data_IF_286621780132
#
_entry.id   IF_286621780132
#
_cell.length_a   1.000
_cell.length_b   1.000
_cell.length_c   1.000
_cell.angle_alpha   90.00
_cell.angle_beta   90.00
_cell.angle_gamma   90.00
#
_symmetry.space_group_name_H-M   'P 1'
#
loop_
_entity.id
_entity.type
_entity.pdbx_description
1 polymer ?
#
# COMPACT_ATOMS: atom_id res chain seq x y z
N UNK A 1 7.69 -24.06 -2.45
CA UNK A 1 8.05 -22.98 -3.32
C UNK A 1 6.99 -23.17 -4.55
N UNK A 2 5.69 -22.96 -4.59
CA UNK A 2 4.53 -22.47 -5.86
C UNK A 2 4.80 -21.56 -6.96
N UNK A 3 5.30 -22.29 -7.53
CA UNK A 3 5.73 -20.87 -9.00
C UNK A 3 4.54 -20.64 -9.63
N UNK A 4 4.42 -19.26 -9.15
CA UNK A 4 3.73 -18.13 -10.33
C UNK A 4 3.90 -18.79 -11.40
N UNK A 5 2.74 -18.75 -12.08
CA UNK A 5 2.83 -19.08 -13.65
C UNK A 5 3.42 -18.79 -14.20
N UNK A 6 4.63 -18.98 -14.82
CA UNK A 6 4.79 -17.93 -16.17
C UNK A 6 4.25 -16.80 -17.07
N UNK A 7 2.73 -17.27 -17.33
CA UNK A 7 2.03 -16.77 -18.33
C UNK A 7 1.78 -15.54 -17.55
N UNK A 8 1.26 -15.43 -16.35
CA UNK A 8 0.87 -14.08 -15.52
C UNK A 8 1.95 -12.87 -16.00
N UNK A 9 3.17 -13.27 -15.73
CA UNK A 9 4.40 -12.25 -15.84
C UNK A 9 4.17 -11.68 -17.60
N UNK A 10 4.13 -13.14 -18.45
CA UNK A 10 4.26 -12.95 -20.00
C UNK A 10 3.20 -11.89 -20.44
N UNK A 11 1.42 -11.93 -20.00
CA UNK A 11 0.29 -11.29 -20.20
C UNK A 11 0.64 -9.76 -19.74
N UNK A 12 1.31 -9.73 -18.63
CA UNK A 12 1.35 -8.67 -17.71
C UNK A 12 2.44 -7.50 -18.61
N UNK A 13 3.19 -8.17 -19.15
CA UNK A 13 4.13 -7.53 -20.02
C UNK A 13 3.65 -6.92 -21.88
N UNK A 14 3.13 -8.17 -22.17
CA UNK A 14 2.62 -8.28 -23.48
C UNK A 14 1.45 -7.18 -23.16
N UNK A 15 1.02 -7.17 -22.30
CA UNK A 15 -0.31 -5.86 -21.73
C UNK A 15 0.35 -4.74 -22.07
N UNK A 16 1.54 -4.59 -21.28
CA UNK A 16 2.22 -3.08 -21.26
C UNK A 16 2.84 -2.82 -22.38
N UNK A 17 3.08 -3.69 -23.31
CA UNK A 17 3.54 -3.46 -24.12
C UNK A 17 2.93 -2.76 -25.40
N UNK A 18 1.47 -3.63 -25.70
CA UNK A 18 0.19 -3.11 -26.14
C UNK A 18 0.22 -1.56 -25.50
N UNK A 19 -0.28 -1.40 -24.51
CA UNK A 19 -0.64 -0.05 -24.26
C UNK A 19 -0.03 1.23 -24.53
N UNK A 20 1.53 0.67 -24.70
CA UNK A 20 2.71 1.69 -24.57
C UNK A 20 2.55 1.83 -26.22
N UNK A 21 2.43 0.93 -27.23
CA UNK A 21 2.55 1.07 -27.97
C UNK A 21 1.37 1.80 -29.01
N UNK A 22 -0.15 1.43 -28.37
CA UNK A 22 -1.08 2.33 -28.50
C UNK A 22 -0.61 4.02 -28.32
N UNK A 23 -0.48 3.91 -27.10
CA UNK A 23 0.21 5.61 -26.33
C UNK A 23 1.00 5.75 -27.56
N UNK A 24 2.15 5.40 -28.06
CA UNK A 24 3.47 5.51 -28.95
C UNK A 24 2.79 6.13 -30.37
N UNK A 25 1.42 5.66 -30.59
CA UNK A 25 0.94 5.33 -32.20
C UNK A 25 -0.02 6.59 -32.25
N UNK A 26 -0.35 6.90 -30.68
CA UNK A 26 -1.99 8.41 -31.00
C UNK A 26 -0.97 9.15 -30.15
N UNK A 27 0.27 9.14 -29.56
CA UNK A 27 0.78 10.71 -29.18
C UNK A 27 1.34 11.47 -29.95
N UNK A 28 1.15 12.43 -30.03
CA UNK A 28 2.00 14.00 -30.55
C UNK A 28 2.43 14.34 -29.72
N UNK A 29 3.89 13.90 -29.58
CA UNK A 29 5.33 14.47 -29.19
C UNK A 29 5.57 15.82 -29.15
N UNK A 30 4.74 16.57 -29.91
CA UNK A 30 5.45 17.89 -29.95
C UNK A 30 4.52 18.40 -29.21
N UNK A 31 3.17 18.18 -29.62
CA UNK A 31 2.07 19.01 -28.43
C UNK A 31 2.59 18.12 -26.65
N UNK A 32 2.81 17.11 -26.30
CA UNK A 32 3.08 16.59 -24.93
C UNK A 32 4.21 17.71 -24.61
N UNK A 33 5.61 17.95 -25.19
CA UNK A 33 6.48 18.71 -25.25
C UNK A 33 6.18 20.14 -24.95
N UNK A 34 5.45 20.64 -25.74
CA UNK A 34 4.69 22.07 -25.33
C UNK A 34 4.28 22.27 -24.11
N UNK A 35 3.09 21.42 -24.06
CA UNK A 35 2.65 21.82 -22.83
C UNK A 35 3.23 21.44 -21.59
N UNK A 36 4.23 20.75 -21.89
CA UNK A 36 5.48 20.66 -20.09
C UNK A 36 6.20 21.37 -20.13
N UNK A 37 6.40 22.39 -21.37
CA UNK A 37 7.26 23.50 -21.27
C UNK A 37 6.01 24.74 -20.61
N UNK A 38 4.93 24.67 -20.95
CA UNK A 38 4.46 25.92 -20.61
C UNK A 38 3.73 25.68 -19.27
N UNK A 39 3.56 24.31 -18.55
CA UNK A 39 3.15 23.35 -17.27
C UNK A 39 3.95 24.78 -16.20
N UNK A 40 2.86 25.56 -15.43
CA UNK A 40 3.21 26.64 -14.47
C UNK A 40 3.72 25.88 -13.30
N UNK A 41 5.22 26.34 -13.17
CA UNK A 41 5.86 26.01 -12.13
C UNK A 41 5.92 25.57 -10.67
N UNK A 42 5.00 27.00 -10.68
CA UNK A 42 4.01 26.79 -9.02
C UNK A 42 3.29 25.35 -9.13
N UNK A 43 2.98 24.86 -9.65
CA UNK A 43 1.87 23.48 -9.30
C UNK A 43 2.93 22.48 -9.52
N UNK A 44 3.94 22.35 -10.26
CA UNK A 44 5.09 21.59 -10.55
C UNK A 44 5.45 21.38 -8.64
N UNK A 45 6.55 22.68 -8.53
CA UNK A 45 6.93 23.02 -7.10
C UNK A 45 5.76 22.77 -6.05
N UNK A 46 4.29 23.17 -6.08
CA UNK A 46 3.28 22.26 -4.82
C UNK A 46 3.22 20.57 -5.41
N UNK A 47 2.93 19.85 -6.51
CA UNK A 47 3.10 18.67 -6.29
C UNK A 47 4.25 17.87 -6.00
N UNK A 48 5.48 18.27 -5.97
CA UNK A 48 7.01 18.40 -5.11
C UNK A 48 6.35 18.15 -3.83
N UNK A 49 6.24 19.38 -3.67
CA UNK A 49 5.99 19.32 -2.29
C UNK A 49 5.38 17.94 -1.33
N UNK A 50 4.34 18.44 -1.85
CA UNK A 50 3.07 17.37 -1.05
C UNK A 50 3.54 16.17 -1.58
N UNK A 51 4.42 15.71 -2.02
CA UNK A 51 4.75 14.43 -2.60
C UNK A 51 6.57 14.33 -1.71
N UNK A 52 7.00 15.32 -1.16
CA UNK A 52 7.47 15.09 0.20
C UNK A 52 7.13 14.66 1.44
N UNK A 53 6.11 15.79 1.49
CA UNK A 53 4.89 15.43 2.75
C UNK A 53 4.38 14.51 2.77
N UNK A 54 4.04 13.62 1.87
CA UNK A 54 3.57 11.99 1.97
C UNK A 54 3.90 11.28 1.88
N UNK A 55 5.67 10.92 1.51
CA UNK A 55 6.64 10.28 2.33
C UNK A 55 7.17 10.81 3.38
N UNK A 56 7.15 11.59 4.10
CA UNK A 56 7.85 12.42 5.56
C UNK A 56 6.32 11.80 6.26
N UNK A 57 5.08 12.29 5.99
CA UNK A 57 4.16 11.14 6.81
C UNK A 57 3.75 9.75 7.06
N UNK A 58 4.34 9.06 5.74
CA UNK A 58 4.08 7.64 5.77
C UNK A 58 5.42 7.01 6.29
N UNK A 59 6.37 7.56 6.70
CA UNK A 59 7.76 7.50 7.16
C UNK A 59 7.04 7.38 8.80
N UNK A 60 6.11 8.45 9.26
CA UNK A 60 5.93 8.43 10.31
C UNK A 60 4.78 7.56 10.96
N UNK A 61 3.80 7.26 10.16
CA UNK A 61 2.47 6.74 10.12
C UNK A 61 2.86 5.07 10.54
N UNK A 62 4.10 4.60 9.41
CA UNK A 62 4.58 3.38 9.59
C UNK A 62 5.11 2.95 11.07
N UNK A 63 6.22 4.11 11.73
CA UNK A 63 6.94 4.05 12.93
C UNK A 63 5.78 3.51 14.14
N UNK A 64 4.77 4.58 14.03
CA UNK A 64 3.37 4.30 15.00
C UNK A 64 2.78 2.67 14.76
N UNK A 65 2.74 2.16 13.31
CA UNK A 65 2.45 0.67 13.60
C UNK A 65 3.45 -0.10 14.26
N UNK A 66 4.74 0.26 13.89
CA UNK A 66 5.76 -0.39 14.16
C UNK A 66 5.68 -0.36 15.65
N UNK A 67 5.24 0.22 16.78
CA UNK A 67 5.22 0.39 18.34
C UNK A 67 4.60 -1.32 18.66
N UNK A 68 3.60 -1.66 17.92
CA UNK A 68 3.68 -3.42 18.14
C UNK A 68 4.82 -4.24 18.08
N UNK A 69 6.13 -4.08 17.80
CA UNK A 69 7.13 -4.25 17.21
C UNK A 69 8.20 -3.88 18.36
N UNK A 70 8.67 -3.07 18.16
CA UNK A 70 9.55 -2.35 19.21
C UNK A 70 9.16 -0.99 19.79
N UNK A 71 8.83 -0.77 20.87
CA UNK A 71 8.32 1.03 21.31
C UNK A 71 8.75 2.12 20.57
N UNK A 72 9.76 2.45 20.17
CA UNK A 72 10.10 3.19 20.11
C UNK A 72 11.13 2.73 18.52
N UNK A 73 11.30 3.47 17.20
CA UNK A 73 12.02 2.74 16.22
C UNK A 73 12.45 4.02 15.82
N UNK A 74 13.51 4.89 15.55
CA UNK A 74 13.88 5.72 15.37
C UNK A 74 13.45 6.07 13.65
N UNK A 75 12.94 7.60 13.62
CA UNK A 75 12.22 8.03 12.29
C UNK A 75 13.36 8.07 11.07
N UNK A 76 14.44 8.48 11.22
CA UNK A 76 15.67 8.38 10.22
C UNK A 76 15.55 7.03 10.00
N UNK A 77 15.96 6.34 10.12
CA UNK A 77 16.12 4.60 9.67
C UNK A 77 14.64 4.30 8.80
N UNK A 78 13.04 4.79 9.61
CA UNK A 78 12.10 4.70 8.66
C UNK A 78 11.72 5.51 7.55
N UNK A 79 12.09 6.48 7.57
CA UNK A 79 12.01 7.64 6.36
C UNK A 79 13.50 6.88 5.51
N UNK A 80 14.66 6.52 5.46
CA UNK A 80 15.32 6.08 4.80
C UNK A 80 15.07 4.86 4.11
N UNK A 81 14.71 3.98 4.54
CA UNK A 81 13.96 2.64 4.68
C UNK A 81 13.08 3.23 3.38
N UNK A 82 11.72 4.38 3.92
CA UNK A 82 10.21 4.18 3.37
C UNK A 82 10.99 5.18 1.44
N UNK A 83 12.03 5.51 1.40
CA UNK A 83 12.50 6.78 0.35
C UNK A 83 12.83 5.24 -0.66
N UNK A 84 13.69 4.58 -0.28
CA UNK A 84 14.81 3.83 -0.67
C UNK A 84 13.29 2.80 -1.24
N UNK A 85 12.37 2.26 -0.94
CA UNK A 85 11.56 1.51 -0.88
C UNK A 85 10.61 2.26 -2.00
N UNK A 86 10.65 3.50 -2.23
CA UNK A 86 9.88 4.40 -3.12
C UNK A 86 10.61 4.22 -4.50
N UNK A 87 11.76 4.35 -4.03
CA UNK A 87 12.11 4.63 -5.27
C UNK A 87 12.72 2.90 -6.14
N UNK A 88 12.88 2.00 -5.19
CA UNK A 88 12.92 1.07 -5.83
C UNK A 88 11.48 0.25 -6.45
N UNK A 89 10.15 1.16 -6.09
CA UNK A 89 9.08 0.65 -6.50
C UNK A 89 8.92 1.15 -8.11
N UNK A 90 9.57 2.33 -8.76
CA UNK A 90 9.75 2.92 -9.87
C UNK A 90 10.54 2.30 -10.58
N UNK A 91 11.54 1.81 -10.08
CA UNK A 91 13.11 1.06 -10.95
C UNK A 91 12.75 -0.31 -11.72
N UNK A 92 11.77 -0.76 -10.25
CA UNK A 92 12.07 -2.52 -10.44
C UNK A 92 10.71 -2.99 -10.43
N UNK A 93 10.39 -4.00 -11.68
CA UNK A 93 9.10 -4.85 -11.78
C UNK A 93 8.99 -5.74 -10.69
N UNK A 94 7.99 -5.75 -9.88
CA UNK A 94 7.61 -7.09 -9.39
C UNK A 94 7.34 -6.90 -8.40
N UNK A 95 7.33 -5.49 -7.09
CA UNK A 95 6.54 -5.22 -5.92
C UNK A 95 7.85 -5.77 -5.22
N UNK A 96 9.62 -5.53 -5.98
CA UNK A 96 10.53 -5.92 -5.24
C UNK A 96 10.65 -4.64 -4.10
N UNK A 97 10.16 -3.32 -4.38
CA UNK A 97 10.08 -1.91 -3.76
C UNK A 97 9.37 -1.94 -2.63
N UNK A 98 8.25 -2.95 -2.43
CA UNK A 98 7.47 -3.03 -1.59
C UNK A 98 8.20 -3.75 -0.22
N UNK A 99 9.49 -4.43 -0.40
CA UNK A 99 10.01 -5.84 0.39
C UNK A 99 10.88 -4.93 1.05
N UNK A 100 11.99 -3.94 0.08
CA UNK A 100 13.05 -3.37 0.37
C UNK A 100 12.96 -2.69 1.61
N UNK A 101 12.07 -2.20 2.08
CA UNK A 101 11.41 -1.21 3.34
C UNK A 101 11.89 -2.37 4.49
N UNK A 102 10.85 -3.16 4.61
CA UNK A 102 10.81 -3.83 6.32
C UNK A 102 12.39 -4.35 5.94
N UNK A 103 12.99 -5.25 4.69
CA UNK A 103 14.84 -5.78 4.44
C UNK A 103 15.38 -4.69 5.36
N UNK A 104 15.42 -3.51 4.63
CA UNK A 104 16.49 -2.57 4.92
C UNK A 104 16.21 -2.36 6.86
N UNK A 105 15.07 -2.09 6.98
CA UNK A 105 14.74 -1.53 8.63
C UNK A 105 15.57 -2.80 9.95
N UNK A 106 14.82 -4.22 8.96
CA UNK A 106 15.44 -5.11 9.71
C UNK A 106 16.64 -5.33 9.77
N UNK A 107 17.36 -5.00 9.00
CA UNK A 107 19.34 -4.78 8.93
C UNK A 107 20.02 -3.63 9.86
N UNK A 108 19.02 -2.64 9.46
CA UNK A 108 19.43 -1.58 9.99
C UNK A 108 19.41 -1.60 11.81
N UNK A 109 18.04 -1.74 12.03
CA UNK A 109 17.34 -1.81 13.30
C UNK A 109 17.73 -2.90 14.25
N UNK A 110 18.21 -4.01 13.59
CA UNK A 110 18.20 -5.53 13.90
C UNK A 110 17.22 -5.64 14.63
N UNK A 111 15.63 -5.65 13.98
CA UNK A 111 14.41 -6.24 14.25
C UNK A 111 14.45 -7.69 13.37
N UNK A 112 13.11 -8.53 13.56
CA UNK A 112 12.66 -9.57 13.54
C UNK A 112 12.18 -9.10 11.69
N UNK A 113 12.50 -9.48 10.48
CA UNK A 113 11.50 -9.40 9.42
C UNK A 113 10.39 -9.60 9.13
N UNK A 114 10.21 -10.59 9.81
CA UNK A 114 8.72 -11.45 9.93
C UNK A 114 7.59 -10.33 10.43
N UNK A 115 7.37 -9.69 11.41
CA UNK A 115 6.82 -8.52 11.74
C UNK A 115 6.51 -7.72 11.19
N UNK A 116 8.17 -6.73 10.29
CA UNK A 116 7.76 -5.73 9.62
C UNK A 116 7.42 -6.22 8.39
N UNK A 117 7.80 -7.09 8.02
CA UNK A 117 6.36 -7.54 6.35
C UNK A 117 5.33 -7.39 6.56
N UNK A 118 4.54 -8.20 7.79
CA UNK A 118 3.21 -8.00 8.05
C UNK A 118 2.69 -6.41 8.36
N UNK A 119 3.43 -5.88 9.12
CA UNK A 119 3.23 -4.38 9.37
C UNK A 119 2.98 -3.42 7.82
N UNK A 120 3.70 -4.08 6.89
CA UNK A 120 3.75 -3.51 5.41
C UNK A 120 2.40 -4.30 4.64
N UNK A 121 2.04 -5.53 5.22
CA UNK A 121 0.83 -6.08 4.18
C UNK A 121 -0.58 -5.56 5.04
N UNK A 122 -0.13 -4.80 5.94
CA UNK A 122 -1.38 -4.04 7.10
C UNK A 122 -1.32 -2.74 6.46
N UNK A 123 -0.38 -2.03 6.18
CA UNK A 123 -0.54 -0.79 5.60
C UNK A 123 -1.22 -0.72 4.16
N UNK A 124 -0.86 -1.83 3.28
CA UNK A 124 -1.58 -2.47 2.00
C UNK A 124 -3.21 -2.32 2.18
N UNK A 125 -3.59 -3.12 3.67
CA UNK A 125 -4.54 -3.41 3.47
C UNK A 125 -5.36 -2.09 3.89
N UNK A 126 -4.85 -1.45 4.93
CA UNK A 126 -5.44 -0.28 5.08
C UNK A 126 -5.92 0.89 3.97
N UNK A 127 -4.58 0.80 3.13
CA UNK A 127 -4.58 1.86 1.79
C UNK A 127 -5.94 1.49 1.11
N UNK A 128 -6.04 0.08 0.72
CA UNK A 128 -6.88 -0.48 0.44
C UNK A 128 -8.49 -0.23 0.61
N UNK A 129 -8.75 -0.22 1.96
CA UNK A 129 -9.60 -0.11 2.71
C UNK A 129 -10.29 1.76 2.30
N UNK A 130 -9.14 2.51 2.22
CA UNK A 130 -9.24 3.99 2.37
C UNK A 130 -9.64 4.06 1.00
N UNK A 131 -9.27 3.39 0.19
CA UNK A 131 -9.85 3.62 -1.75
C UNK A 131 -10.80 3.09 -1.80
N UNK A 132 -11.62 2.03 -1.07
CA UNK A 132 -12.60 1.21 -1.03
C UNK A 132 -13.90 2.24 -0.33
N UNK A 133 -13.09 2.79 0.59
CA UNK A 133 -14.26 3.70 1.21
C UNK A 133 -14.91 5.35 0.64
N UNK A 134 -13.30 5.95 -0.57
CA UNK A 134 -13.53 7.26 -0.92
C UNK A 134 -13.88 6.33 -2.32
N UNK A 135 -13.82 5.45 -2.84
CA UNK A 135 -14.81 4.76 -4.09
C UNK A 135 -16.30 5.12 -3.63
N UNK A 136 -16.78 4.41 -2.66
CA UNK A 136 -18.26 4.46 -2.12
C UNK A 136 -18.36 5.86 -1.69
N UNK A 137 -17.90 7.02 -1.54
CA UNK A 137 -18.27 8.20 -1.09
C UNK A 137 -18.56 8.85 -2.28
N UNK A 138 -17.30 8.86 -3.60
CA UNK A 138 -17.48 9.61 -4.75
C UNK A 138 -18.79 9.10 -5.20
N UNK A 139 -19.75 7.63 -5.71
CA UNK A 139 -20.37 6.66 -5.64
C UNK A 139 -21.59 7.70 -5.24
N UNK A 140 -21.73 7.74 -4.02
CA UNK A 140 -23.48 8.54 -3.28
C UNK A 140 -23.10 10.20 -3.25
N UNK A 141 -21.74 10.53 -3.45
CA UNK A 141 -22.26 12.46 -3.83
C UNK A 141 -21.92 12.55 -4.66
N UNK A 142 -20.88 12.28 -5.60
CA UNK A 142 -20.20 12.29 -6.87
C UNK A 142 -21.44 12.45 -7.60
N UNK A 143 -22.58 11.69 -7.77
CA UNK A 143 -23.47 10.81 -8.98
C UNK A 143 -24.56 12.24 -9.27
N UNK A 144 -24.77 13.09 -8.23
CA UNK A 144 -25.72 14.02 -8.46
C UNK A 144 -25.21 14.96 -9.42
N UNK A 145 -24.62 14.97 -9.98
CA UNK A 145 -23.83 15.98 -11.14
C UNK A 145 -23.63 15.57 -12.61
N UNK A 146 -23.69 13.64 -12.69
CA UNK A 146 -23.38 13.50 -13.84
C UNK A 146 -24.89 13.31 -15.20
N UNK A 147 -24.26 13.99 -16.02
CA UNK A 147 -25.19 14.04 -17.43
C UNK A 147 -25.99 12.71 -17.79
N UNK A 148 -27.36 12.70 -17.86
CA UNK A 148 -28.23 11.64 -18.25
C UNK A 148 -27.39 10.48 -19.75
N UNK A 149 -26.58 11.15 -20.57
CA UNK A 149 -26.02 10.85 -21.45
C UNK A 149 -25.07 9.25 -21.38
N UNK A 150 -25.02 9.35 -19.93
CA UNK A 150 -23.72 8.31 -19.91
C UNK A 150 -24.30 7.39 -18.88
N UNK A 151 -25.81 6.99 -19.46
CA UNK A 151 -26.33 5.95 -18.39
C UNK A 151 -26.06 4.83 -18.14
N UNK A 152 -25.34 4.14 -19.56
CA UNK A 152 -25.21 2.60 -19.78
C UNK A 152 -23.46 2.15 -19.01
N UNK A 153 -22.76 3.75 -19.16
CA UNK A 153 -21.44 3.72 -18.69
C UNK A 153 -21.53 3.61 -16.88
N UNK A 154 -22.53 4.19 -17.03
CA UNK A 154 -23.05 4.63 -15.18
C UNK A 154 -23.67 3.31 -14.79
N UNK A 155 -24.64 2.69 -15.51
CA UNK A 155 -25.11 1.19 -14.49
C UNK A 155 -23.61 0.31 -14.85
N UNK A 156 -22.50 0.23 -15.66
CA UNK A 156 -21.40 -0.72 -15.75
C UNK A 156 -20.96 -0.16 -14.42
N UNK A 157 -20.34 1.20 -14.08
CA UNK A 157 -19.62 1.88 -13.47
C UNK A 157 -20.52 1.12 -11.79
N UNK A 158 -21.89 2.02 -11.95
CA UNK A 158 -22.12 1.13 -10.40
C UNK A 158 -22.77 -0.57 -10.24
N UNK A 159 -22.44 -1.35 -11.16
CA UNK A 159 -22.84 -2.58 -11.24
C UNK A 159 -21.04 -3.20 -10.74
N UNK A 160 -20.35 -2.82 -11.45
CA UNK A 160 -18.85 -2.83 -11.10
C UNK A 160 -18.66 -2.75 -9.28
N UNK A 161 -18.99 -1.66 -9.09
CA UNK A 161 -19.23 -1.32 -7.62
C UNK A 161 -19.24 -1.87 -6.93
N UNK A 162 -20.75 -2.52 -7.08
CA UNK A 162 -21.24 -3.80 -6.06
C UNK A 162 -20.55 -4.81 -5.98
N UNK A 163 -19.82 -5.67 -6.97
CA UNK A 163 -19.24 -6.07 -6.87
C UNK A 163 -17.67 -6.28 -6.13
N UNK A 164 -17.29 -5.25 -6.65
CA UNK A 164 -16.17 -4.84 -5.96
C UNK A 164 -16.28 -4.65 -4.25
N UNK A 165 -17.60 -4.02 -3.64
CA UNK A 165 -18.30 -4.33 -2.29
C UNK A 165 -17.98 -5.38 -1.99
N UNK A 166 -18.74 -6.30 -2.61
CA UNK A 166 -19.04 -7.93 -2.18
C UNK A 166 -17.58 -8.47 -2.10
N UNK A 167 -16.76 -8.06 -2.80
CA UNK A 167 -15.12 -8.95 -2.33
C UNK A 167 -14.00 -8.01 -1.19
N UNK A 168 -14.93 -6.57 -1.33
CA UNK A 168 -13.81 -5.86 -0.21
C UNK A 168 -14.38 -5.82 1.12
N UNK A 169 -15.89 -6.23 1.47
CA UNK A 169 -16.21 -6.50 2.99
C UNK A 169 -15.54 -8.00 3.77
N UNK A 170 -15.60 -8.75 2.90
CA UNK A 170 -15.27 -10.10 3.36
C UNK A 170 -13.36 -10.22 3.91
N UNK A 171 -12.72 -9.00 2.48
CA UNK A 171 -11.33 -8.86 2.81
C UNK A 171 -11.21 -8.60 3.99
N UNK A 172 -11.93 -6.84 4.34
CA UNK A 172 -11.67 -5.51 5.51
C UNK A 172 -12.23 -6.65 6.67
N UNK A 173 -13.20 -7.35 6.92
CA UNK A 173 -13.53 -8.18 8.16
C UNK A 173 -12.38 -9.76 7.94
N UNK A 174 -11.96 -9.74 7.18
CA UNK A 174 -10.60 -10.64 7.73
C UNK A 174 -9.46 -10.15 8.22
N UNK A 175 -9.02 -8.78 7.22
CA UNK A 175 -7.78 -8.56 7.87
C UNK A 175 -8.39 -7.70 9.25
N UNK A 176 -9.13 -7.43 9.61
CA UNK A 176 -9.55 -7.07 11.12
C UNK A 176 -9.91 -8.23 11.81
N UNK A 177 -9.83 -8.89 11.56
CA UNK A 177 -10.32 -10.37 12.05
C UNK A 177 -8.69 -10.82 12.81
N UNK A 178 -7.35 -10.33 11.79
CA UNK A 178 -6.30 -10.69 12.05
C UNK A 178 -5.97 -9.65 13.21
N UNK A 179 -6.28 -8.64 13.38
CA UNK A 179 -5.95 -7.27 14.49
C UNK A 179 -5.99 -7.61 16.34
N UNK A 180 -7.19 -8.22 17.03
CA UNK A 180 -7.17 -8.87 18.08
C UNK A 180 -6.61 -10.18 18.18
N UNK A 181 -5.68 -10.90 17.50
CA UNK A 181 -5.26 -12.02 17.50
C UNK A 181 -3.55 -11.88 18.12
N UNK A 182 -3.04 -10.55 17.47
CA UNK A 182 -1.68 -10.37 18.22
C UNK A 182 -1.96 -10.31 19.51
N UNK A 183 -3.07 -9.43 20.21
CA UNK A 183 -3.30 -8.78 21.78
C UNK A 183 -3.47 -10.23 22.41
N UNK A 184 -3.71 -10.90 21.97
CA UNK A 184 -4.06 -12.67 22.64
C UNK A 184 -2.95 -13.23 22.90
N UNK A 185 -2.10 -13.28 21.98
CA UNK A 185 -1.04 -14.48 21.74
C UNK A 185 0.28 -13.75 22.67
N UNK A 186 0.50 -12.25 22.66
CA UNK A 186 1.32 -11.37 23.57
C UNK A 186 0.97 -11.54 24.77
N UNK A 187 -0.37 -12.04 25.21
CA UNK A 187 -0.93 -12.26 27.15
C UNK A 187 -0.55 -13.13 26.97
N UNK A 188 -0.71 -14.33 26.17
CA UNK A 188 -0.89 -15.72 26.49
C UNK A 188 1.06 -16.03 26.60
N UNK A 189 2.37 -15.51 25.82
CA UNK A 189 3.73 -15.31 26.22
C UNK A 189 4.28 -14.73 27.76
N UNK A 190 3.34 -13.59 27.62
CA UNK A 190 3.42 -13.19 29.14
C UNK A 190 3.12 -13.86 30.02
N UNK A 191 1.90 -14.72 30.13
CA UNK A 191 1.44 -15.74 31.35
C UNK A 191 2.41 -16.94 31.71
N UNK A 192 2.93 -17.44 30.40
CA UNK A 192 3.88 -18.05 30.61
C UNK A 192 5.24 -18.30 30.87
N UNK A 193 5.67 -16.77 30.61
CA UNK A 193 7.16 -16.33 31.95
C UNK A 193 6.79 -16.01 32.93
N UNK A 194 5.84 -15.70 33.56
CA UNK A 194 5.38 -15.22 34.85
C UNK A 194 5.34 -17.05 35.39
N UNK A 195 4.60 -17.87 34.89
CA UNK A 195 5.12 -18.78 35.30
C UNK A 195 5.80 -19.79 35.47
N UNK A 196 6.84 -19.78 34.30
CA UNK A 196 8.46 -20.22 34.52
C UNK A 196 8.80 -19.93 35.37
N UNK A 197 8.89 -18.57 35.81
CA UNK A 197 9.60 -18.12 37.10
C UNK A 197 8.87 -18.31 38.47
N UNK A 198 8.05 -19.39 38.51
CA UNK A 198 7.59 -19.88 39.59
C UNK A 198 8.08 -20.54 40.70
N UNK A 199 8.70 -20.31 41.82
CA UNK A 199 9.14 -20.75 42.72
C UNK A 199 8.97 -22.53 42.95
N UNK A 200 8.05 -22.99 42.61
CA UNK A 200 7.31 -24.62 42.82
C UNK A 200 7.92 -25.38 41.64
N UNK A 201 8.46 -24.44 40.67
CA UNK A 201 8.78 -25.46 39.09
C UNK A 201 10.28 -25.28 39.55
N UNK A 202 11.37 -24.94 40.26
CA UNK A 202 12.76 -25.15 40.33
C UNK A 202 13.40 -25.98 42.00
N UNK A 203 12.50 -27.38 42.04
CA UNK A 203 12.60 -27.96 43.06
C UNK A 203 12.71 -28.90 42.28
#
# INVERSE_FOLDING_TARGET
>A
MRWRPAYAWILSLLLAAGLLYLFFAKADFKTVLHETREADPAWVAAAVLLEVLSILLRAFRWGVMLRSVRERVPYAPLLKATVVSFTMSGLVPGRLGEVAKPYLLSRWEKLPFGPLMVSVVLERGMDLVALVVLWFTFLFLGMSGVSPESGTLMKVFTDLSYVLLAFALPLGAFLLWLVPRRRILDRGARRSERLGRHPLLLR
#
